data_IF_635970569873
#
_entry.id   IF_635970569873
#
_cell.length_a   1.000
_cell.length_b   1.000
_cell.length_c   1.000
_cell.angle_alpha   90.00
_cell.angle_beta   90.00
_cell.angle_gamma   90.00
#
_symmetry.space_group_name_H-M   'P 1'
#
loop_
_entity.id
_entity.type
_entity.pdbx_description
1 polymer ?
#
# COMPACT_ATOMS: atom_id res chain seq x y z
N UNK A 1 -8.85 18.94 12.42
CA UNK A 1 -8.00 18.29 12.29
C UNK A 1 -8.05 18.21 10.48
N UNK A 2 -6.35 18.49 10.49
CA UNK A 2 -5.96 18.70 8.95
C UNK A 2 -6.02 17.11 8.78
N UNK A 3 -6.87 16.61 7.06
CA UNK A 3 -6.70 15.86 6.59
C UNK A 3 -5.31 15.29 6.26
N UNK A 4 -4.81 13.78 6.14
CA UNK A 4 -3.59 13.85 5.77
C UNK A 4 -3.35 14.05 4.26
N UNK A 5 -2.23 14.76 3.93
CA UNK A 5 -2.23 14.90 2.68
C UNK A 5 -1.65 13.35 1.82
N UNK A 6 -2.43 13.09 1.48
CA UNK A 6 -2.45 11.62 0.65
C UNK A 6 -1.02 12.17 -0.80
N UNK A 7 -0.38 11.20 -1.07
CA UNK A 7 1.31 11.63 -1.76
C UNK A 7 0.18 10.28 -2.94
N UNK A 8 -0.34 10.78 -4.24
CA UNK A 8 -0.66 10.05 -5.65
C UNK A 8 0.51 9.27 -6.07
N UNK A 9 0.56 8.11 -6.56
CA UNK A 9 1.65 7.59 -7.18
C UNK A 9 0.60 6.63 -8.26
N UNK A 10 1.80 6.37 -9.40
CA UNK A 10 1.21 5.68 -10.30
C UNK A 10 2.13 4.70 -10.43
N UNK A 11 1.48 3.61 -10.11
CA UNK A 11 2.29 2.07 -10.44
C UNK A 11 1.87 1.04 -11.63
N UNK A 12 3.10 0.65 -12.47
CA UNK A 12 2.66 -0.13 -13.29
C UNK A 12 2.87 -1.74 -12.66
N UNK A 13 1.70 -2.58 -13.05
CA UNK A 13 1.38 -3.74 -12.25
C UNK A 13 1.34 -4.65 -13.55
N UNK A 14 1.67 -5.88 -13.24
CA UNK A 14 1.29 -6.96 -13.80
C UNK A 14 -0.09 -7.34 -14.25
N UNK A 15 -0.61 -7.35 -15.13
CA UNK A 15 -1.62 -7.96 -15.87
C UNK A 15 -3.06 -8.54 -15.36
N UNK A 16 -2.11 -9.75 -14.71
CA UNK A 16 -2.57 -10.98 -14.11
C UNK A 16 -2.98 -10.18 -12.32
N UNK A 17 -1.97 -9.69 -11.78
CA UNK A 17 -2.08 -8.47 -10.36
C UNK A 17 -3.48 -7.81 -10.27
N UNK A 18 -3.09 -6.88 -11.23
CA UNK A 18 -4.38 -6.08 -11.71
C UNK A 18 -5.77 -6.93 -11.46
N UNK A 19 -6.03 -7.83 -12.88
CA UNK A 19 -7.41 -8.75 -12.53
C UNK A 19 -7.37 -9.28 -11.33
N UNK A 20 -6.63 -9.30 -10.61
CA UNK A 20 -6.52 -10.08 -9.40
C UNK A 20 -7.40 -8.96 -7.98
N UNK A 21 -6.69 -8.19 -8.40
CA UNK A 21 -7.03 -6.85 -7.60
C UNK A 21 -8.59 -6.16 -7.71
N UNK A 22 -8.60 -6.11 -8.97
CA UNK A 22 -10.20 -5.88 -9.63
C UNK A 22 -11.10 -7.04 -8.69
N UNK A 23 -10.93 -8.28 -9.10
CA UNK A 23 -12.00 -9.32 -8.46
C UNK A 23 -12.20 -9.01 -6.93
N UNK A 24 -10.77 -8.79 -6.03
CA UNK A 24 -11.00 -9.07 -4.69
C UNK A 24 -11.51 -7.78 -4.30
N UNK A 25 -11.50 -5.82 -4.88
CA UNK A 25 -12.39 -5.09 -4.76
C UNK A 25 -13.67 -5.01 -4.90
N UNK A 26 -14.20 -6.00 -5.79
CA UNK A 26 -15.30 -6.43 -6.51
C UNK A 26 -16.32 -7.25 -4.89
N UNK A 27 -15.17 -8.03 -5.05
CA UNK A 27 -15.83 -9.00 -3.31
C UNK A 27 -15.98 -8.35 -2.26
N UNK A 28 -14.78 -7.58 -1.94
CA UNK A 28 -14.66 -6.65 -0.77
C UNK A 28 -15.55 -5.09 -0.56
N UNK A 29 -15.93 -5.26 -1.76
CA UNK A 29 -16.87 -3.46 -1.53
C UNK A 29 -15.80 -2.63 -1.59
N UNK A 30 -14.64 -2.56 -1.79
CA UNK A 30 -12.79 -1.97 -1.62
C UNK A 30 -12.77 -1.17 -3.18
N UNK A 31 -11.72 0.27 -2.98
CA UNK A 31 -11.11 0.14 -4.04
C UNK A 31 -9.98 0.01 -4.33
N UNK A 32 -9.72 -0.48 -5.27
CA UNK A 32 -8.55 -0.84 -5.58
C UNK A 32 -7.00 0.11 -5.19
N UNK A 33 -7.14 1.33 -5.46
CA UNK A 33 -6.39 2.28 -4.44
C UNK A 33 -5.91 2.27 -3.04
N UNK A 34 -7.31 1.45 -2.57
CA UNK A 34 -7.03 1.31 -0.59
C UNK A 34 -6.73 -0.06 -0.68
N UNK A 35 -6.50 -0.89 -1.28
CA UNK A 35 -6.20 -2.47 -1.89
C UNK A 35 -4.29 -2.65 -1.92
N UNK A 36 -4.41 -1.79 -2.65
CA UNK A 36 -2.68 -1.01 -2.94
C UNK A 36 -2.14 -0.61 -1.89
N UNK A 37 -2.96 0.22 -1.36
CA UNK A 37 -2.34 1.17 -0.09
C UNK A 37 -2.04 -0.14 1.35
N UNK A 38 -3.07 -0.51 1.41
CA UNK A 38 -2.56 -1.70 2.13
C UNK A 38 -1.76 -2.45 2.15
N UNK A 39 -1.48 -3.20 1.18
CA UNK A 39 -0.69 -4.66 0.71
C UNK A 39 0.46 -3.68 0.61
N UNK A 40 0.55 -2.40 0.22
CA UNK A 40 1.99 -1.81 -0.17
C UNK A 40 2.56 -1.55 1.33
N UNK A 41 1.64 -1.08 2.42
CA UNK A 41 2.04 -1.12 4.08
C UNK A 41 2.70 -2.18 4.42
N UNK A 42 1.60 -3.60 4.32
CA UNK A 42 1.80 -4.50 5.08
C UNK A 42 3.47 -4.70 4.07
N UNK A 43 3.83 -4.61 3.18
CA UNK A 43 4.75 -5.16 2.18
C UNK A 43 5.78 -4.30 2.37
N UNK A 44 6.00 -3.54 2.73
CA UNK A 44 7.40 -2.78 2.88
C UNK A 44 7.85 -2.76 4.86
N UNK A 45 6.26 -2.51 5.62
CA UNK A 45 6.91 -3.00 7.00
C UNK A 45 7.82 -4.33 7.43
N UNK A 46 6.87 -4.97 6.10
CA UNK A 46 7.78 -6.35 6.68
C UNK A 46 9.01 -6.89 6.02
N UNK A 47 9.58 -6.60 4.63
CA UNK A 47 10.45 -6.67 3.83
C UNK A 47 11.52 -5.72 4.29
N UNK A 48 11.03 -4.12 4.85
CA UNK A 48 12.55 -3.83 4.90
C UNK A 48 12.62 -3.10 6.93
N UNK A 49 11.39 -4.43 7.61
CA UNK A 49 11.73 -3.99 9.09
C UNK A 49 13.15 -3.96 9.47
N UNK A 50 14.23 -4.62 9.67
CA UNK A 50 15.44 -4.31 9.56
C UNK A 50 16.15 -3.13 9.68
N UNK A 51 15.53 -2.36 8.31
CA UNK A 51 16.35 -0.79 8.27
C UNK A 51 15.20 -0.04 8.37
N UNK A 52 14.21 -0.44 8.71
CA UNK A 52 12.83 0.65 9.56
C UNK A 52 13.65 0.74 11.38
N UNK A 53 13.76 -0.20 11.58
CA UNK A 53 14.58 -0.45 13.19
C UNK A 53 15.23 0.05 13.28
N UNK A 54 16.25 -0.26 12.46
CA UNK A 54 17.72 0.52 12.06
C UNK A 54 17.87 1.60 12.05
N UNK A 55 16.98 2.23 11.67
CA UNK A 55 17.20 3.16 11.20
C UNK A 55 16.06 4.83 11.65
N UNK A 56 15.03 4.37 12.88
CA UNK A 56 13.62 4.51 13.13
C UNK A 56 12.93 5.53 12.49
N UNK A 57 13.02 4.87 11.28
CA UNK A 57 11.89 4.96 10.20
C UNK A 57 10.62 5.08 10.28
N UNK A 58 10.26 4.57 11.61
CA UNK A 58 8.81 4.41 12.09
C UNK A 58 7.98 5.73 12.72
N UNK A 59 9.04 6.58 12.77
CA UNK A 59 8.27 8.28 13.24
C UNK A 59 8.73 9.25 11.87
N UNK A 60 8.71 8.58 10.63
CA UNK A 60 8.70 9.79 9.85
C UNK A 60 7.38 9.88 9.57
N UNK A 61 6.86 11.14 9.53
CA UNK A 61 5.36 11.79 9.53
C UNK A 61 5.63 11.84 8.34
#
# INVERSE_FOLDING_TARGET
MAKPKKTELRVVINPKIDRITKAIALLTDQNVSELVESALEDHLFRVYKDVIDKHSLDQID
#
